data_IF_699882928237
#
_entry.id   IF_699882928237
#
_cell.length_a   1.000
_cell.length_b   1.000
_cell.length_c   1.000
_cell.angle_alpha   90.00
_cell.angle_beta   90.00
_cell.angle_gamma   90.00
#
_symmetry.space_group_name_H-M   'P 1'
#
loop_
_entity.id
_entity.type
_entity.pdbx_description
1 polymer ?
#
# COMPACT_ATOMS: atom_id res chain seq x y z
N UNK A 1 -37.67 21.45 4.74
CA UNK A 1 -37.05 19.85 4.48
C UNK A 1 -35.87 20.05 4.06
N UNK A 2 -34.48 20.37 4.15
CA UNK A 2 -33.28 19.90 3.70
C UNK A 2 -32.98 19.00 3.37
N UNK A 3 -32.47 18.29 2.33
CA UNK A 3 -31.58 17.10 2.45
C UNK A 3 -29.93 16.81 2.15
N UNK A 4 -29.53 16.96 3.38
CA UNK A 4 -28.26 16.72 3.67
C UNK A 4 -27.44 15.80 3.28
N UNK A 5 -27.91 14.91 1.86
CA UNK A 5 -26.52 13.72 1.66
C UNK A 5 -25.27 13.93 2.48
N UNK A 6 -24.99 14.06 3.74
CA UNK A 6 -23.37 13.26 4.04
C UNK A 6 -23.15 11.66 3.99
N UNK A 7 -22.71 11.68 2.71
CA UNK A 7 -22.14 10.60 2.59
C UNK A 7 -20.91 10.48 3.60
N UNK A 8 -21.37 10.16 4.65
CA UNK A 8 -20.04 10.09 5.67
C UNK A 8 -19.40 8.57 5.17
N UNK A 9 -18.51 8.80 4.52
CA UNK A 9 -16.87 7.74 3.97
C UNK A 9 -16.77 6.69 5.50
N UNK A 10 -17.28 5.60 5.73
CA UNK A 10 -16.98 4.33 6.30
C UNK A 10 -15.39 4.51 6.00
N UNK A 11 -14.57 4.40 6.74
CA UNK A 11 -12.80 4.01 6.75
C UNK A 11 -12.58 3.57 7.72
N UNK A 12 -12.51 2.47 7.38
CA UNK A 12 -11.86 0.98 8.40
C UNK A 12 -10.67 0.92 8.28
N UNK A 13 -9.55 1.33 9.27
CA UNK A 13 -8.40 1.09 9.53
C UNK A 13 -7.91 -0.60 9.76
N UNK A 14 -6.36 -0.97 8.92
CA UNK A 14 -5.85 -1.85 9.05
C UNK A 14 -4.64 -2.03 8.89
N UNK A 15 -3.85 -2.85 9.14
CA UNK A 15 -2.43 -3.14 8.84
C UNK A 15 -2.30 -3.97 10.44
N UNK A 16 -0.70 -4.14 10.35
CA UNK A 16 -0.03 -4.78 11.84
C UNK A 16 1.48 -3.93 12.15
N UNK A 17 1.93 -4.39 13.19
CA UNK A 17 3.04 -4.30 13.51
C UNK A 17 4.11 -5.13 13.13
N UNK A 18 5.05 -4.34 12.38
CA UNK A 18 6.23 -5.32 11.83
C UNK A 18 7.56 -4.45 12.10
N UNK A 19 8.17 -5.97 12.09
CA UNK A 19 9.53 -4.86 12.01
C UNK A 19 10.72 -5.38 11.09
N UNK A 20 11.04 -4.43 10.87
CA UNK A 20 11.87 -4.15 8.89
C UNK A 20 13.06 -4.15 9.23
N UNK A 21 14.03 -5.53 8.44
CA UNK A 21 15.18 -5.33 8.74
C UNK A 21 15.72 -3.70 8.29
N UNK A 22 16.89 -3.60 9.04
CA UNK A 22 17.64 -2.04 8.97
C UNK A 22 18.64 -2.52 7.76
N UNK A 23 18.17 -2.73 6.04
CA UNK A 23 18.96 -2.98 5.38
C UNK A 23 17.87 -2.04 4.26
N UNK A 24 18.70 -1.23 2.99
CA UNK A 24 17.64 -0.54 2.42
C UNK A 24 17.14 -1.20 1.70
N UNK A 25 17.52 -2.69 0.90
CA UNK A 25 16.71 -3.20 -0.17
C UNK A 25 15.47 -4.11 0.88
N UNK A 26 15.92 -4.26 1.90
CA UNK A 26 14.93 -4.51 2.99
C UNK A 26 13.12 -3.58 3.02
N UNK A 27 14.01 -2.77 3.19
CA UNK A 27 12.62 -1.70 3.67
C UNK A 27 12.26 -1.41 1.85
N UNK A 28 12.90 -1.51 0.54
CA UNK A 28 12.40 -1.20 -0.23
C UNK A 28 11.07 -2.08 -0.92
N UNK A 29 11.47 -3.72 -0.42
CA UNK A 29 10.78 -4.57 -0.29
C UNK A 29 9.15 -4.30 0.61
N UNK A 30 9.64 -3.86 1.34
CA UNK A 30 8.94 -3.26 2.53
C UNK A 30 7.78 -2.67 2.29
N UNK A 31 8.27 -1.73 1.15
CA UNK A 31 7.18 -0.69 0.80
C UNK A 31 6.25 -1.29 -0.23
N UNK A 32 7.22 -2.18 -1.06
CA UNK A 32 6.42 -3.00 -2.49
C UNK A 32 5.63 -3.32 -1.82
N UNK A 33 5.74 -4.34 -0.24
CA UNK A 33 4.48 -4.98 0.35
C UNK A 33 3.42 -3.98 0.59
N UNK A 34 3.78 -3.19 1.32
CA UNK A 34 2.78 -2.26 1.57
C UNK A 34 1.89 -1.55 0.39
N UNK A 35 2.67 -0.95 -0.67
CA UNK A 35 1.96 -0.93 -1.93
C UNK A 35 0.93 -1.67 -2.40
N UNK A 36 1.72 -3.15 -2.59
CA UNK A 36 0.61 -4.35 -3.19
C UNK A 36 -0.49 -4.64 -2.43
N UNK A 37 -0.66 -4.66 -0.91
CA UNK A 37 -1.58 -4.49 -0.22
C UNK A 37 -2.40 -3.46 -0.21
N UNK A 38 -2.08 -2.00 -0.55
CA UNK A 38 -2.78 -1.07 -0.56
C UNK A 38 -3.99 -1.34 -2.09
N UNK A 39 -3.30 -1.77 -2.77
CA UNK A 39 -4.09 -1.84 -4.27
C UNK A 39 -4.54 -2.70 -4.93
N UNK A 40 -4.90 -3.79 -3.68
CA UNK A 40 -5.27 -5.60 -4.05
C UNK A 40 -4.26 -6.21 -4.96
N UNK A 41 -3.01 -6.03 -4.71
CA UNK A 41 -2.11 -6.51 -6.17
C UNK A 41 -1.13 -7.85 -5.49
N UNK A 42 -1.64 -9.09 -5.62
CA UNK A 42 -1.47 -10.41 -5.30
C UNK A 42 -1.13 -11.37 -6.37
N UNK A 43 0.24 -11.04 -7.25
CA UNK A 43 0.15 -11.94 -8.55
C UNK A 43 1.68 -12.37 -7.35
N UNK A 44 1.70 -13.86 -8.09
CA UNK A 44 2.85 -14.44 -7.47
C UNK A 44 3.96 -14.50 -8.19
N UNK A 45 4.32 -13.65 -9.08
CA UNK A 45 5.42 -13.19 -9.61
C UNK A 45 5.81 -12.00 -8.77
N UNK A 46 4.95 -11.53 -7.88
CA UNK A 46 5.84 -10.19 -7.46
C UNK A 46 6.08 -10.21 -6.15
N UNK A 47 5.12 -11.88 -5.67
CA UNK A 47 5.15 -12.17 -4.56
C UNK A 47 6.53 -12.13 -3.31
N UNK A 48 8.04 -12.59 -4.44
CA UNK A 48 9.00 -12.87 -3.88
C UNK A 48 9.86 -11.63 -3.77
N UNK A 49 9.74 -10.75 -4.76
CA UNK A 49 10.12 -9.67 -4.37
C UNK A 49 9.68 -8.59 -3.44
N UNK A 50 8.30 -9.03 -2.10
CA UNK A 50 7.55 -7.47 -1.64
C UNK A 50 8.09 -8.82 -0.26
N UNK A 51 8.69 -9.76 -0.36
CA UNK A 51 9.19 -10.48 1.11
C UNK A 51 10.48 -10.10 1.79
N UNK A 52 10.04 -8.88 2.30
CA UNK A 52 11.35 -8.18 2.65
C UNK A 52 11.74 -8.91 3.84
N UNK A 53 11.19 -9.97 4.85
CA UNK A 53 12.28 -11.39 5.36
C UNK A 53 13.23 -11.38 5.15
N UNK A 54 13.15 -11.91 3.36
CA UNK A 54 14.14 -12.71 2.51
C UNK A 54 14.85 -12.07 1.40
N UNK A 55 15.00 -10.87 1.91
CA UNK A 55 16.17 -10.01 1.47
C UNK A 55 17.49 -9.88 1.23
N UNK A 56 17.88 -11.29 2.22
CA UNK A 56 19.61 -11.55 1.67
C UNK A 56 19.47 -12.88 0.93
N UNK A 57 18.60 -13.17 0.32
CA UNK A 57 18.36 -14.52 -0.79
C UNK A 57 18.24 -13.76 -2.16
N UNK A 58 18.16 -12.56 -2.59
CA UNK A 58 18.26 -11.64 -3.86
C UNK A 58 19.52 -11.80 -4.31
N UNK A 59 19.37 -12.08 -5.35
CA UNK A 59 20.53 -12.16 -6.87
C UNK A 59 20.69 -10.62 -7.29
N UNK A 60 22.17 -10.14 -7.84
CA UNK A 60 21.90 -9.11 -8.30
C UNK A 60 20.91 -8.41 -9.17
N UNK A 61 20.78 -9.79 -9.81
CA UNK A 61 19.67 -9.42 -11.01
C UNK A 61 17.94 -9.01 -10.63
N UNK A 62 17.67 -9.76 -9.29
CA UNK A 62 16.37 -9.67 -8.59
C UNK A 62 16.53 -8.25 -7.72
N UNK A 63 18.18 -7.86 -7.20
CA UNK A 63 17.75 -6.47 -6.67
C UNK A 63 17.70 -5.58 -7.68
N UNK A 64 18.44 -5.51 -8.80
CA UNK A 64 17.68 -4.41 -10.03
C UNK A 64 16.76 -4.19 -9.99
N UNK A 65 15.91 -5.52 -10.09
CA UNK A 65 14.30 -5.49 -10.56
C UNK A 65 13.56 -5.15 -9.38
N UNK A 66 13.49 -5.09 -8.44
CA UNK A 66 13.28 -4.62 -7.15
C UNK A 66 13.15 -2.75 -7.30
N UNK A 67 14.39 -2.38 -7.79
CA UNK A 67 14.44 -0.85 -7.89
C UNK A 67 14.03 -0.59 -8.68
N UNK A 68 13.75 -1.32 -9.94
CA UNK A 68 12.68 -0.91 -10.85
C UNK A 68 11.34 -0.86 -10.73
N UNK A 69 10.83 -1.89 -10.03
CA UNK A 69 9.60 -1.79 -9.58
C UNK A 69 9.29 -0.63 -8.39
N UNK A 70 10.01 -1.08 -7.60
CA UNK A 70 9.56 0.62 -6.56
C UNK A 70 10.09 1.59 -7.55
N UNK A 71 10.94 2.31 -7.86
CA UNK A 71 11.00 3.42 -9.19
C UNK A 71 9.35 3.47 -9.85
N UNK A 72 8.73 2.32 -10.53
CA UNK A 72 7.49 1.98 -11.71
C UNK A 72 6.17 2.91 -10.59
N UNK A 73 6.10 2.23 -9.23
CA UNK A 73 5.47 2.42 -7.86
C UNK A 73 5.89 3.61 -7.38
N UNK A 74 7.01 4.46 -7.87
CA UNK A 74 7.27 5.63 -6.77
C UNK A 74 5.87 6.51 -5.74
N UNK A 75 6.42 7.08 -4.79
CA UNK A 75 5.46 8.08 -3.81
C UNK A 75 5.23 9.06 -4.57
N UNK A 76 5.77 9.54 -5.98
CA UNK A 76 5.49 10.50 -6.72
C UNK A 76 4.18 10.16 -7.80
N UNK A 77 4.45 8.54 -8.16
CA UNK A 77 3.63 8.29 -9.03
C UNK A 77 2.32 7.92 -8.54
N UNK A 78 2.50 7.52 -7.17
CA UNK A 78 1.50 7.23 -6.42
C UNK A 78 0.34 7.97 -5.52
N UNK A 79 1.05 9.28 -5.60
CA UNK A 79 0.58 10.66 -4.51
C UNK A 79 -0.69 11.02 -5.33
N UNK A 80 -2.08 10.94 -5.15
CA UNK A 80 -2.94 11.80 -5.34
C UNK A 80 -4.22 10.43 -5.68
N UNK A 81 -3.73 9.64 -6.07
CA UNK A 81 -4.34 8.00 -6.67
C UNK A 81 -4.63 6.71 -5.45
N UNK A 82 -3.05 6.78 -4.95
CA UNK A 82 -3.45 5.69 -3.67
C UNK A 82 -2.45 6.32 -2.40
N UNK A 83 -2.16 7.21 -2.71
CA UNK A 83 -1.42 7.64 -0.98
C UNK A 83 -2.19 9.32 -1.34
N UNK A 84 -2.89 9.87 -0.02
CA UNK A 84 -3.65 10.76 0.11
C UNK A 84 -2.84 11.24 1.94
N UNK A 85 -1.97 12.86 1.13
CA UNK A 85 -1.60 13.46 2.32
C UNK A 85 -3.04 13.64 3.23
N UNK A 86 -3.16 13.16 4.60
CA UNK A 86 -4.42 13.43 5.00
C UNK A 86 -3.76 13.47 6.83
N UNK A 87 -3.34 14.68 7.29
CA UNK A 87 -2.79 14.74 8.82
C UNK A 87 -3.60 14.60 9.92
N UNK A 88 -5.29 14.77 9.24
CA UNK A 88 -6.01 14.62 10.67
C UNK A 88 -6.07 13.01 10.64
N UNK A 89 -5.92 11.87 9.62
CA UNK A 89 -5.94 11.23 9.95
C UNK A 89 -4.96 10.67 10.53
N UNK A 90 -3.54 10.55 9.96
CA UNK A 90 -1.93 10.06 10.20
C UNK A 90 -1.81 11.03 11.35
N UNK A 91 -2.06 11.10 12.77
CA UNK A 91 -1.57 11.55 13.18
C UNK A 91 -0.12 11.15 14.50
N UNK A 92 0.32 9.83 14.33
CA UNK A 92 1.18 9.51 15.16
C UNK A 92 2.22 8.46 14.53
N UNK A 93 1.64 8.04 13.32
CA UNK A 93 2.04 6.50 12.76
C UNK A 93 2.95 7.17 11.38
N UNK A 94 3.96 6.28 11.12
CA UNK A 94 4.70 6.39 9.88
C UNK A 94 4.10 6.43 8.67
N UNK A 95 2.97 5.32 8.76
CA UNK A 95 2.41 4.54 7.93
C UNK A 95 1.17 4.27 8.58
N UNK A 96 -0.24 4.24 7.77
CA UNK A 96 -1.27 3.62 7.83
C UNK A 96 -2.21 3.47 6.97
N UNK A 97 -3.13 2.26 6.80
CA UNK A 97 -3.83 1.74 5.82
C UNK A 97 -5.52 2.65 6.02
N UNK A 98 -6.12 2.23 5.32
CA UNK A 98 -7.55 2.30 5.34
C UNK A 98 -8.55 1.96 4.34
N UNK A 99 -9.40 1.41 4.37
CA UNK A 99 -10.02 0.51 3.46
C UNK A 99 -11.64 1.39 3.57
N UNK A 100 -12.01 2.49 2.09
CA UNK A 100 -13.12 2.80 1.95
C UNK A 100 -14.14 2.04 1.80
N UNK A 101 -14.89 1.58 3.00
CA UNK A 101 -16.16 0.62 3.04
C UNK A 101 -17.36 0.86 1.56
N UNK A 102 -17.72 1.77 1.25
CA UNK A 102 -18.39 2.15 0.79
C UNK A 102 -18.03 1.71 -1.35
N UNK A 103 -16.82 2.11 -2.15
CA UNK A 103 -16.54 1.65 -3.11
C UNK A 103 -16.57 0.03 -3.44
N UNK A 104 -16.19 -1.06 -2.56
CA UNK A 104 -16.50 -1.86 -2.73
C UNK A 104 -18.10 -2.47 -2.93
N UNK A 105 -19.38 -1.78 -2.55
CA UNK A 105 -20.39 -2.22 -2.55
C UNK A 105 -20.92 -1.28 -4.01
N UNK A 106 -20.48 -0.66 -4.34
CA UNK A 106 -20.98 0.12 -5.66
C UNK A 106 -20.32 -1.14 -6.77
N UNK A 107 -19.81 -1.30 -6.67
CA UNK A 107 -18.82 -2.17 -7.91
C UNK A 107 -19.45 -3.55 -8.22
N UNK A 108 -20.14 -3.67 -6.69
CA UNK A 108 -21.03 -5.54 -7.02
C UNK A 108 -22.66 -4.85 -7.55
N UNK A 109 -22.97 -3.70 -7.54
CA UNK A 109 -24.11 -3.18 -7.80
C UNK A 109 -24.20 -3.10 -9.31
N UNK A 110 -23.45 -2.72 -10.16
CA UNK A 110 -23.02 -2.66 -11.27
C UNK A 110 -22.45 -4.31 -12.25
N UNK A 111 -23.11 -5.09 -11.87
CA UNK A 111 -22.69 -6.71 -12.63
C UNK A 111 -23.97 -6.96 -12.54
#
# INVERSE_FOLDING_TARGET
>A
MTFFGNTEYDFTMFGETVNVPNADIARIMYYLDCVCTVIDYNDNDIRRYRNYLNWRNMSDEEDRFIFLLALALSPDELEDKVFFNAPSLCPDSNNQFYEIGQVRNQLMIVQ
#
